data_IF_298269989964
#
_entry.id   IF_298269989964
#
_cell.length_a   1.000
_cell.length_b   1.000
_cell.length_c   1.000
_cell.angle_alpha   90.00
_cell.angle_beta   90.00
_cell.angle_gamma   90.00
#
_symmetry.space_group_name_H-M   'P 1'
#
loop_
_entity.id
_entity.type
_entity.pdbx_description
1 polymer ?
#
# COMPACT_ATOMS: atom_id res chain seq x y z
N UNK A 1 -20.17 31.59 -54.99
CA UNK A 1 -20.66 31.51 -53.78
C UNK A 1 -20.14 30.20 -53.78
N UNK A 2 -19.67 28.84 -54.85
CA UNK A 2 -19.17 28.30 -54.49
C UNK A 2 -17.87 27.93 -53.40
N UNK A 3 -17.04 28.62 -53.29
CA UNK A 3 -15.76 28.91 -52.54
C UNK A 3 -15.72 29.49 -51.05
N UNK A 4 -16.80 30.28 -50.96
CA UNK A 4 -17.35 30.27 -49.80
C UNK A 4 -17.53 28.92 -48.92
N UNK A 5 -18.50 28.36 -49.53
CA UNK A 5 -18.63 27.19 -48.90
C UNK A 5 -18.07 26.21 -48.59
N UNK A 6 -16.92 25.96 -49.49
CA UNK A 6 -15.90 24.91 -49.80
C UNK A 6 -14.35 25.44 -48.25
N UNK A 7 -15.10 26.90 -48.11
CA UNK A 7 -14.10 27.35 -47.09
C UNK A 7 -14.50 26.93 -45.83
N UNK A 8 -15.70 27.16 -45.50
CA UNK A 8 -16.77 26.62 -44.18
C UNK A 8 -17.05 25.34 -43.69
N UNK A 9 -16.74 24.47 -44.77
CA UNK A 9 -16.96 23.23 -44.47
C UNK A 9 -15.49 22.67 -44.35
N UNK A 10 -14.20 23.16 -44.65
CA UNK A 10 -12.84 22.60 -44.09
C UNK A 10 -12.67 23.43 -42.75
N UNK A 11 -13.24 24.35 -42.62
CA UNK A 11 -12.66 25.24 -41.35
C UNK A 11 -13.87 23.87 -40.38
N UNK A 12 -15.02 23.65 -39.89
CA UNK A 12 -15.74 22.57 -39.89
C UNK A 12 -15.00 21.33 -39.27
N UNK A 13 -14.73 20.76 -40.19
CA UNK A 13 -13.86 19.65 -40.46
C UNK A 13 -12.76 19.43 -39.47
N UNK A 14 -12.01 20.61 -39.13
CA UNK A 14 -10.42 21.25 -38.43
C UNK A 14 -10.95 20.98 -36.50
N UNK A 15 -11.81 21.56 -36.57
CA UNK A 15 -13.00 22.11 -35.42
C UNK A 15 -13.64 20.54 -34.87
N UNK A 16 -14.01 19.06 -35.59
CA UNK A 16 -14.50 18.71 -34.94
C UNK A 16 -13.21 17.53 -35.14
N UNK A 17 -12.02 17.60 -35.57
CA UNK A 17 -10.62 16.93 -35.24
C UNK A 17 -9.72 16.87 -34.07
N UNK A 18 -10.14 17.86 -33.36
CA UNK A 18 -9.74 18.55 -32.23
C UNK A 18 -10.00 18.22 -31.12
N UNK A 19 -11.87 18.33 -31.43
CA UNK A 19 -12.49 17.91 -30.12
C UNK A 19 -12.47 16.25 -30.06
N UNK A 20 -11.41 15.56 -30.74
CA UNK A 20 -11.44 14.13 -30.66
C UNK A 20 -10.59 14.05 -29.74
N UNK A 21 -9.41 14.72 -29.38
CA UNK A 21 -8.08 14.24 -28.84
C UNK A 21 -8.69 14.28 -27.19
N UNK A 22 -9.57 14.67 -26.54
CA UNK A 22 -9.42 15.09 -25.29
C UNK A 22 -10.60 14.11 -24.27
N UNK A 23 -10.75 12.56 -24.79
CA UNK A 23 -11.12 11.63 -24.04
C UNK A 23 -10.15 10.87 -23.31
N UNK A 24 -9.57 11.61 -22.35
CA UNK A 24 -8.70 10.86 -21.59
C UNK A 24 -9.24 9.73 -20.63
N UNK A 25 -9.57 8.75 -20.53
CA UNK A 25 -10.18 8.02 -19.50
C UNK A 25 -9.22 7.91 -18.34
N UNK A 26 -9.77 8.00 -17.47
CA UNK A 26 -9.16 8.18 -15.99
C UNK A 26 -9.02 6.78 -15.76
N UNK A 27 -7.82 6.02 -15.84
CA UNK A 27 -7.18 4.94 -15.39
C UNK A 27 -7.52 4.97 -14.07
N UNK A 28 -8.75 4.37 -13.34
CA UNK A 28 -8.59 4.23 -11.97
C UNK A 28 -7.25 3.33 -12.15
N UNK A 29 -6.72 3.57 -10.60
CA UNK A 29 -5.38 2.94 -10.21
C UNK A 29 -5.74 1.35 -9.47
N UNK A 30 -5.85 0.53 -10.54
CA UNK A 30 -6.41 -0.89 -9.95
C UNK A 30 -5.12 -1.37 -8.43
N UNK A 31 -6.34 -1.19 -7.25
CA UNK A 31 -5.00 -1.23 -6.59
C UNK A 31 -4.85 -3.16 -6.16
N UNK A 32 -3.90 -3.15 -6.36
CA UNK A 32 -3.89 -5.31 -6.56
C UNK A 32 -3.15 -4.95 -4.77
N UNK A 33 -4.21 -5.45 -3.94
CA UNK A 33 -3.80 -5.79 -2.62
C UNK A 33 -2.89 -7.12 -2.78
N UNK A 34 -1.77 -6.65 -2.35
CA UNK A 34 -0.56 -8.15 -2.91
C UNK A 34 -0.63 -8.77 -1.67
N UNK A 35 -1.31 -9.73 -1.09
CA UNK A 35 -1.24 -11.04 -0.38
C UNK A 35 0.39 -11.78 -0.75
N UNK A 36 0.96 -11.93 0.56
CA UNK A 36 2.11 -12.57 0.35
C UNK A 36 2.10 -14.02 1.22
N UNK A 37 2.31 -15.01 0.90
CA UNK A 37 2.10 -15.74 1.70
C UNK A 37 3.84 -16.48 2.59
N UNK A 38 3.87 -17.22 3.68
CA UNK A 38 5.00 -18.18 4.00
C UNK A 38 4.57 -19.14 4.61
N UNK A 39 4.95 -19.82 3.77
CA UNK A 39 4.66 -21.53 4.86
C UNK A 39 5.93 -21.44 6.02
N UNK A 40 5.51 -22.36 7.27
CA UNK A 40 6.26 -22.78 8.27
C UNK A 40 6.40 -24.43 8.26
N UNK A 41 7.30 -24.98 8.79
CA UNK A 41 8.05 -26.22 8.97
C UNK A 41 6.52 -26.92 9.80
N UNK A 42 6.00 -26.30 10.56
CA UNK A 42 4.96 -26.88 11.67
C UNK A 42 3.34 -26.86 10.97
N UNK A 43 3.42 -26.43 9.34
CA UNK A 43 2.26 -26.08 8.95
C UNK A 43 1.72 -24.77 8.78
N UNK A 44 1.84 -23.84 9.80
CA UNK A 44 1.47 -22.74 10.00
C UNK A 44 1.84 -21.51 9.05
N UNK A 45 1.30 -20.28 8.75
CA UNK A 45 1.87 -19.79 7.64
C UNK A 45 1.86 -18.13 8.08
N UNK A 46 2.64 -17.25 7.50
CA UNK A 46 2.13 -15.45 7.73
C UNK A 46 1.64 -15.50 6.41
N UNK A 47 0.91 -14.91 6.81
CA UNK A 47 0.04 -14.07 5.66
C UNK A 47 0.37 -12.31 5.72
N UNK A 48 1.08 -12.15 5.05
CA UNK A 48 1.02 -10.42 4.63
C UNK A 48 0.38 -9.43 3.78
N UNK A 49 -0.20 -8.87 4.23
CA UNK A 49 -1.33 -7.62 3.45
C UNK A 49 -1.01 -6.38 3.54
N UNK A 50 -1.14 -5.49 2.34
CA UNK A 50 -0.70 -4.05 2.45
C UNK A 50 -2.28 -3.52 2.26
N UNK A 51 -2.82 -2.56 2.86
CA UNK A 51 -4.72 -2.21 2.48
C UNK A 51 -4.23 -0.63 2.96
N UNK A 52 -5.48 -0.15 2.54
CA UNK A 52 -5.53 1.57 2.35
C UNK A 52 -6.13 1.93 1.52
N UNK A 53 -5.95 3.64 1.36
CA UNK A 53 -6.08 4.50 0.39
C UNK A 53 -5.91 4.43 -0.95
N UNK A 54 -6.28 4.18 -2.22
CA UNK A 54 -5.94 4.50 -3.60
C UNK A 54 -4.69 5.44 -3.51
N UNK A 55 -3.38 5.64 -4.02
CA UNK A 55 -3.19 6.16 -4.81
C UNK A 55 -3.53 7.02 -5.75
N UNK A 56 -3.73 8.39 -5.14
CA UNK A 56 -4.08 9.51 -5.98
C UNK A 56 -3.23 9.84 -7.60
N UNK A 57 -3.31 8.83 -8.39
CA UNK A 57 -2.74 8.75 -9.69
C UNK A 57 -2.88 9.44 -10.77
N UNK A 58 -2.77 10.87 -10.10
CA UNK A 58 -3.16 11.86 -11.47
C UNK A 58 -1.62 12.00 -12.28
N UNK A 59 -1.74 12.31 -13.42
CA UNK A 59 -0.84 12.45 -14.68
C UNK A 59 0.36 13.55 -13.96
N UNK A 60 1.11 13.55 -14.56
CA UNK A 60 2.70 14.06 -14.50
C UNK A 60 2.40 15.52 -14.41
N UNK A 61 1.62 16.28 -13.55
CA UNK A 61 1.77 18.21 -13.49
C UNK A 61 3.34 18.08 -13.56
N UNK A 62 3.82 18.96 -13.95
CA UNK A 62 5.25 19.51 -14.41
C UNK A 62 5.87 20.97 -13.42
N UNK A 63 4.49 20.89 -12.32
CA UNK A 63 5.05 21.14 -11.44
C UNK A 63 4.48 20.54 -9.98
N UNK A 64 5.84 20.12 -9.44
CA UNK A 64 5.48 19.29 -8.60
C UNK A 64 4.77 19.70 -7.02
N UNK A 65 3.64 19.27 -7.17
CA UNK A 65 2.90 19.07 -5.97
C UNK A 65 3.09 18.16 -5.11
N UNK A 66 3.36 18.02 -4.26
CA UNK A 66 3.74 16.83 -2.94
C UNK A 66 2.60 16.21 -2.32
N UNK A 67 2.31 14.83 -3.29
CA UNK A 67 0.73 14.04 -2.70
C UNK A 67 1.28 13.27 -1.04
N UNK A 68 0.28 12.83 -0.93
CA UNK A 68 0.25 11.63 0.42
C UNK A 68 -0.59 10.69 0.34
N UNK A 69 -0.19 9.65 1.16
CA UNK A 69 -0.43 8.48 0.70
C UNK A 69 -0.51 7.90 2.34
N UNK A 70 -1.49 7.06 2.35
CA UNK A 70 -1.95 5.95 4.16
C UNK A 70 -1.78 4.96 3.44
N UNK A 71 -1.08 4.11 4.50
CA UNK A 71 -1.54 2.74 3.76
C UNK A 71 -1.08 2.24 5.67
N UNK A 72 -1.60 0.44 5.13
CA UNK A 72 -1.09 -0.46 6.31
C UNK A 72 -0.35 -1.65 6.13
N UNK A 73 0.29 -1.88 6.71
CA UNK A 73 1.08 -3.10 6.05
C UNK A 73 1.14 -4.09 7.74
N UNK A 74 0.50 -5.64 6.78
CA UNK A 74 -0.02 -6.41 8.06
C UNK A 74 0.33 -7.50 7.75
N UNK A 75 1.02 -8.28 8.80
CA UNK A 75 1.62 -9.78 8.34
C UNK A 75 1.14 -10.26 9.77
N UNK A 76 -0.31 -11.35 9.70
CA UNK A 76 -0.35 -12.26 10.34
C UNK A 76 -0.05 -13.88 10.47
N UNK A 77 0.53 -13.99 11.71
CA UNK A 77 0.91 -15.46 11.91
C UNK A 77 -0.77 -16.72 11.99
N UNK A 78 -0.83 -16.81 11.01
CA UNK A 78 -2.11 -18.11 11.01
C UNK A 78 -1.57 -19.50 11.22
N UNK A 79 -3.01 -20.17 11.85
CA UNK A 79 -2.64 -21.59 11.54
C UNK A 79 -2.61 -22.07 10.49
N UNK A 80 -2.24 -24.13 10.51
CA UNK A 80 -2.51 -24.22 9.23
C UNK A 80 -4.01 -24.66 9.06
N UNK A 81 -5.11 -24.24 9.92
CA UNK A 81 -6.33 -24.10 9.27
C UNK A 81 -7.19 -23.01 9.24
N UNK A 82 -6.36 -22.04 9.14
CA UNK A 82 -6.54 -20.45 8.55
C UNK A 82 -6.94 -19.56 9.63
N UNK A 83 -7.10 -19.76 10.86
CA UNK A 83 -7.13 -18.91 12.08
C UNK A 83 -6.21 -17.98 12.33
N UNK A 84 -6.34 -16.82 12.53
CA UNK A 84 -5.50 -15.58 13.01
C UNK A 84 -4.96 -15.79 14.17
N UNK A 85 -3.72 -16.40 14.78
CA UNK A 85 -3.31 -16.27 16.40
C UNK A 85 -2.64 -15.27 16.74
N UNK A 86 -1.95 -14.43 16.16
CA UNK A 86 -1.66 -12.75 16.23
C UNK A 86 -0.92 -11.85 15.27
N UNK A 87 -1.82 -10.87 14.96
CA UNK A 87 -0.69 -10.18 14.16
C UNK A 87 0.33 -8.72 14.71
N UNK A 88 1.10 -8.42 13.49
CA UNK A 88 1.68 -7.22 13.50
C UNK A 88 0.73 -6.52 12.42
N UNK A 89 0.76 -4.95 12.22
CA UNK A 89 0.77 -4.09 11.77
C UNK A 89 1.57 -2.62 11.84
N UNK A 90 1.47 -2.11 10.58
CA UNK A 90 2.30 -0.49 10.83
C UNK A 90 1.64 0.22 9.56
N UNK A 91 1.16 0.78 10.32
CA UNK A 91 0.29 2.17 9.33
C UNK A 91 1.41 3.12 9.32
N UNK A 92 1.41 3.47 8.03
CA UNK A 92 2.24 4.64 7.67
C UNK A 92 1.89 6.10 6.88
N UNK A 93 2.31 6.94 7.09
CA UNK A 93 1.86 7.90 6.00
C UNK A 93 3.03 8.32 5.07
N UNK A 94 3.05 8.77 3.86
CA UNK A 94 4.23 9.01 3.39
C UNK A 94 3.74 10.49 2.56
N UNK A 95 4.78 11.33 2.35
CA UNK A 95 5.02 12.07 1.03
C UNK A 95 5.61 11.79 -0.29
N UNK A 96 5.20 12.05 -1.51
CA UNK A 96 5.82 11.56 -2.41
C UNK A 96 5.56 12.91 -3.72
N UNK A 97 6.45 13.16 -4.64
CA UNK A 97 6.66 14.35 -5.73
C UNK A 97 7.01 13.67 -7.30
N UNK A 98 7.29 12.40 -7.50
CA UNK A 98 8.05 12.09 -8.50
C UNK A 98 9.54 12.04 -8.55
N UNK A 99 10.17 12.81 -7.31
CA UNK A 99 11.69 12.66 -7.38
C UNK A 99 11.89 12.14 -6.06
N UNK A 100 11.23 12.24 -4.72
CA UNK A 100 11.67 12.29 -3.53
C UNK A 100 10.23 11.23 -2.90
N UNK A 101 10.51 10.79 -1.59
CA UNK A 101 9.21 10.50 -1.03
C UNK A 101 9.86 10.27 0.69
N UNK A 102 9.19 10.49 1.74
CA UNK A 102 9.19 10.84 3.27
C UNK A 102 8.25 10.07 3.60
N UNK A 103 8.58 9.22 4.66
CA UNK A 103 7.49 8.67 5.39
C UNK A 103 7.46 9.88 6.81
N UNK A 104 6.35 10.31 6.79
CA UNK A 104 5.93 11.67 7.45
C UNK A 104 4.88 11.12 8.95
N UNK A 105 4.17 10.64 8.89
CA UNK A 105 3.68 9.80 10.46
C UNK A 105 3.87 8.49 9.95
N UNK A 106 3.62 7.47 11.80
CA UNK A 106 3.57 6.15 11.36
C UNK A 106 3.22 5.38 12.72
N UNK A 107 2.26 4.59 12.68
CA UNK A 107 2.02 3.72 13.66
C UNK A 107 1.95 2.71 14.06
N UNK A 108 2.28 1.62 15.09
CA UNK A 108 2.08 0.30 15.10
C UNK A 108 1.00 -0.43 15.97
N UNK A 109 0.40 -1.26 15.37
CA UNK A 109 -0.77 -2.10 16.01
C UNK A 109 -0.58 -3.47 16.22
N UNK A 110 -1.03 -4.33 17.19
CA UNK A 110 -1.08 -5.80 17.00
C UNK A 110 -2.31 -6.46 17.46
N UNK A 111 -2.75 -7.75 16.92
CA UNK A 111 -3.83 -8.57 17.95
C UNK A 111 -3.72 -10.08 18.28
N UNK A 112 -4.22 -10.47 18.97
CA UNK A 112 -3.93 -12.00 19.82
C UNK A 112 -5.16 -12.26 20.00
N UNK A 113 -5.96 -12.63 19.17
CA UNK A 113 -7.07 -13.81 19.38
C UNK A 113 -6.71 -14.92 20.14
N UNK A 114 -5.52 -15.78 19.94
CA UNK A 114 -5.55 -16.90 20.36
C UNK A 114 -4.91 -17.11 21.58
N UNK A 115 -5.87 -17.72 22.59
CA UNK A 115 -5.56 -17.85 24.01
C UNK A 115 -4.08 -18.60 24.75
N UNK A 116 -3.47 -18.99 23.66
CA UNK A 116 -2.17 -19.97 23.09
C UNK A 116 -1.06 -19.09 23.31
N UNK A 117 -1.39 -17.69 22.94
CA UNK A 117 -0.53 -16.42 22.09
C UNK A 117 -0.62 -15.25 23.35
N UNK A 118 0.38 -14.92 23.53
CA UNK A 118 0.42 -13.54 23.74
C UNK A 118 1.81 -12.82 23.38
N UNK A 119 0.89 -11.56 22.92
CA UNK A 119 2.25 -10.53 22.64
C UNK A 119 2.73 -9.48 23.70
N UNK A 120 4.46 -9.83 23.54
CA UNK A 120 4.95 -9.43 24.91
C UNK A 120 5.62 -7.95 24.80
N UNK A 121 5.99 -7.56 23.70
CA UNK A 121 6.55 -6.15 23.35
C UNK A 121 5.94 -6.24 21.95
N UNK A 122 5.68 -4.86 21.27
CA UNK A 122 5.90 -4.31 20.20
C UNK A 122 6.26 -3.04 20.21
N UNK A 123 7.29 -2.63 19.36
CA UNK A 123 8.24 -1.23 18.89
C UNK A 123 8.14 -0.99 18.21
N UNK A 124 8.54 -0.08 17.36
CA UNK A 124 8.12 0.10 15.61
C UNK A 124 8.83 2.14 15.99
N UNK A 125 10.02 1.91 14.57
CA UNK A 125 10.72 2.62 13.80
C UNK A 125 10.27 3.23 12.57
N UNK A 126 11.11 4.55 12.23
CA UNK A 126 11.09 5.25 10.88
C UNK A 126 12.54 5.52 10.22
N UNK A 127 12.83 5.29 9.02
CA UNK A 127 13.71 6.01 8.46
C UNK A 127 13.67 5.95 7.23
N UNK A 128 14.32 7.80 6.63
CA UNK A 128 13.53 7.91 4.82
C UNK A 128 12.48 7.95 5.20
N UNK A 129 11.78 6.97 3.67
CA UNK A 129 10.85 6.61 3.89
C UNK A 129 9.89 5.06 3.60
N UNK A 130 10.63 5.11 4.88
CA UNK A 130 9.81 3.67 5.41
C UNK A 130 9.46 3.75 6.95
N UNK A 131 8.84 2.47 7.22
CA UNK A 131 8.44 2.34 8.47
C UNK A 131 8.27 1.19 8.73
N UNK A 132 9.00 0.84 9.93
CA UNK A 132 8.94 -0.95 10.36
C UNK A 132 8.45 -0.95 12.08
N UNK A 133 7.37 -1.84 12.12
CA UNK A 133 7.12 -2.43 13.25
C UNK A 133 7.25 -3.90 13.63
N UNK A 134 8.11 -4.53 14.95
CA UNK A 134 8.54 -5.54 15.20
C UNK A 134 8.24 -5.87 16.56
N UNK A 135 7.19 -6.85 16.14
CA UNK A 135 6.61 -7.63 17.21
C UNK A 135 7.29 -8.91 18.12
N UNK A 136 7.34 -9.29 19.57
CA UNK A 136 7.87 -10.48 20.13
C UNK A 136 6.62 -11.03 20.64
N UNK A 137 6.01 -12.47 20.01
CA UNK A 137 4.78 -13.23 20.42
C UNK A 137 5.14 -14.38 21.29
N UNK A 138 4.87 -14.60 22.38
CA UNK A 138 5.15 -16.19 22.64
C UNK A 138 3.78 -17.11 22.80
N UNK A 139 4.44 -18.11 22.57
CA UNK A 139 3.56 -19.12 22.66
C UNK A 139 3.75 -20.09 23.97
N UNK A 140 3.01 -20.56 24.35
CA UNK A 140 2.34 -21.35 26.07
C UNK A 140 2.17 -22.86 25.49
N UNK A 141 3.00 -23.33 25.67
CA UNK A 141 2.63 -25.19 25.50
C UNK A 141 3.09 -25.89 26.86
N UNK A 142 2.15 -26.54 27.82
CA UNK A 142 2.77 -27.53 28.50
C UNK A 142 4.32 -26.67 28.99
N UNK A 143 4.07 -25.77 29.80
CA UNK A 143 4.54 -24.62 30.77
C UNK A 143 5.73 -24.14 29.71
N UNK A 144 6.13 -24.45 28.71
CA UNK A 144 6.88 -24.14 27.75
C UNK A 144 6.65 -23.09 26.80
N UNK A 145 8.02 -22.05 27.19
CA UNK A 145 7.21 -20.66 26.58
C UNK A 145 8.54 -20.61 25.05
N UNK A 146 7.50 -20.66 24.14
CA UNK A 146 8.94 -20.03 22.48
C UNK A 146 8.07 -18.71 22.13
N UNK A 147 9.85 -17.96 21.79
CA UNK A 147 9.39 -16.22 21.63
C UNK A 147 9.60 -16.27 19.84
N UNK A 148 8.99 -15.51 19.44
CA UNK A 148 8.07 -15.40 17.78
C UNK A 148 8.11 -13.98 17.38
N UNK A 149 9.14 -13.63 17.10
CA UNK A 149 9.98 -12.34 16.58
C UNK A 149 9.45 -12.22 15.35
N UNK A 150 8.41 -10.89 15.16
CA UNK A 150 7.97 -11.00 13.73
C UNK A 150 8.11 -9.33 13.32
N UNK A 151 8.85 -8.64 12.17
CA UNK A 151 9.33 -7.39 11.52
C UNK A 151 8.31 -7.26 10.84
N UNK A 152 7.80 -5.85 10.41
CA UNK A 152 6.86 -5.69 8.75
C UNK A 152 7.39 -4.28 8.54
N UNK A 153 8.22 -4.54 7.53
CA UNK A 153 8.73 -2.59 7.25
C UNK A 153 7.54 -2.36 6.04
N UNK A 154 6.82 -1.28 5.43
CA UNK A 154 6.00 -0.67 5.23
C UNK A 154 6.97 0.51 4.37
N UNK A 155 7.30 0.65 2.78
CA UNK A 155 7.58 1.51 2.17
C UNK A 155 7.77 2.34 1.23
N UNK A 156 7.54 3.46 0.40
CA UNK A 156 7.06 4.13 -0.29
C UNK A 156 8.23 4.93 -1.11
N UNK A 157 8.18 4.88 -2.29
CA UNK A 157 8.89 5.21 -3.64
C UNK A 157 8.91 6.28 -4.01
N UNK A 158 9.22 7.54 -4.76
CA UNK A 158 9.18 8.34 -5.05
C UNK A 158 7.68 9.01 -5.68
N UNK A 159 7.32 7.70 -6.79
CA UNK A 159 6.42 7.78 -7.76
C UNK A 159 5.09 7.26 -7.05
N UNK A 160 5.25 7.54 -5.79
CA UNK A 160 4.16 6.70 -5.10
C UNK A 160 3.84 5.73 -4.21
N UNK A 161 4.28 4.61 -4.98
CA UNK A 161 3.89 3.01 -5.06
C UNK A 161 4.65 2.75 -3.31
N UNK A 162 4.05 1.87 -2.52
CA UNK A 162 3.88 1.48 -1.28
C UNK A 162 4.21 -0.12 -1.64
N UNK A 163 5.28 -0.70 -0.81
CA UNK A 163 5.21 -1.97 -0.36
C UNK A 163 5.91 -2.68 1.03
#
# INVERSE_FOLDING_TARGET
>A
MKNFTTRLLFVTLFICFSFSILSRKSQAASFTSSKQIYLLENGDYLETIITGTPAFSNNISYLSSSKSITKTKTSKYKSKNGLTLWSVSIKATFTYNGRTSKCTSYSHSTTCPSSAWKIKTVTSSKRGSSATATAVAVHSDNNVQKKFTKSVTISCNSNGIVS
#
